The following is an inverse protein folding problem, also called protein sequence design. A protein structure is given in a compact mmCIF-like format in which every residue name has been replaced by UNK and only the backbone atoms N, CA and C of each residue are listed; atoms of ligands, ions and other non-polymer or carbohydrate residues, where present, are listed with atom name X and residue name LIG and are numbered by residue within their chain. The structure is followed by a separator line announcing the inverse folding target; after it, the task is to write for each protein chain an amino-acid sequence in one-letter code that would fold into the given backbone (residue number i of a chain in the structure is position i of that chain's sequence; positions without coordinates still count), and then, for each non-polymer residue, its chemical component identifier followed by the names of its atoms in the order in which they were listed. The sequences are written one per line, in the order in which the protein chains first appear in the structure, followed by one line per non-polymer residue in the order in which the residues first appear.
data_IF_270062078711
#
_entry.id   IF_270062078711
#
_cell.length_a   1.000
_cell.length_b   1.000
_cell.length_c   1.000
_cell.angle_alpha   90.00
_cell.angle_beta   90.00
_cell.angle_gamma   90.00
#
_symmetry.space_group_name_H-M   'P 1'
#
loop_
_entity.id
_entity.type
_entity.pdbx_description
1 polymer ?
#
# COMPACT_ATOMS: atom_id res chain seq x y z
N UNK A 1 -5.24 -24.21 7.43
CA UNK A 1 -4.33 -23.31 6.39
C UNK A 1 -4.04 -21.75 7.23
N UNK A 2 -3.23 -21.74 7.62
CA UNK A 2 -2.85 -20.64 9.20
C UNK A 2 -3.09 -19.25 8.30
N UNK A 3 -3.18 -18.48 9.55
CA UNK A 3 -3.51 -16.99 8.95
C UNK A 3 -1.99 -16.17 9.29
N UNK A 4 -0.87 -16.49 7.95
CA UNK A 4 0.38 -16.13 7.82
C UNK A 4 1.03 -15.75 7.12
N UNK A 5 0.63 -15.29 5.97
CA UNK A 5 2.02 -14.90 4.99
C UNK A 5 1.10 -13.73 4.21
N UNK A 6 0.97 -12.60 4.31
CA UNK A 6 1.37 -11.24 3.92
C UNK A 6 1.13 -10.33 5.00
N UNK A 7 2.20 -10.19 5.59
CA UNK A 7 3.15 -9.18 6.79
C UNK A 7 3.85 -8.18 5.30
N UNK A 8 3.19 -7.67 4.79
CA UNK A 8 3.94 -6.85 3.92
C UNK A 8 4.70 -5.24 4.35
N UNK A 9 4.76 -5.70 5.98
CA UNK A 9 5.71 -4.53 7.00
C UNK A 9 7.08 -5.33 6.64
N UNK A 10 7.80 -5.14 6.36
CA UNK A 10 9.24 -5.59 6.45
C UNK A 10 9.82 -4.76 7.68
N UNK A 11 11.49 -5.35 8.39
CA UNK A 11 11.67 -4.53 9.10
C UNK A 11 12.24 -2.93 8.64
N UNK A 12 11.15 -1.91 8.31
CA UNK A 12 10.97 -0.67 8.25
C UNK A 12 10.41 0.46 9.06
N UNK A 13 10.33 1.68 9.04
CA UNK A 13 10.08 2.87 10.06
C UNK A 13 8.65 2.30 10.37
N UNK A 14 7.90 1.53 10.53
CA UNK A 14 6.98 1.10 11.00
C UNK A 14 6.82 0.15 12.46
N UNK A 15 7.94 -0.35 12.96
CA UNK A 15 8.32 -0.67 13.81
C UNK A 15 8.30 0.57 14.85
N UNK A 16 9.17 1.79 14.37
CA UNK A 16 9.07 2.71 15.13
C UNK A 16 7.51 2.98 15.47
N UNK A 17 6.93 3.24 14.64
CA UNK A 17 5.46 3.95 14.31
C UNK A 17 4.85 2.93 15.92
N UNK A 18 4.19 1.85 15.71
CA UNK A 18 3.73 0.58 16.60
C UNK A 18 4.44 0.65 18.03
N UNK A 19 5.25 1.02 18.37
CA UNK A 19 5.89 0.98 19.33
C UNK A 19 6.08 2.25 20.56
N UNK A 20 5.10 3.20 19.67
CA UNK A 20 5.03 4.58 20.01
C UNK A 20 3.34 4.87 20.63
N UNK A 21 2.72 4.33 20.25
CA UNK A 21 1.27 4.29 20.20
C UNK A 21 0.78 3.70 21.66
N UNK A 22 -0.17 3.91 21.85
CA UNK A 22 -0.79 3.38 23.26
C UNK A 22 -2.10 2.76 22.61
N UNK A 23 -2.60 1.84 23.86
CA UNK A 23 -3.79 0.69 23.35
C UNK A 23 -4.66 1.20 22.74
N UNK A 24 -5.11 2.54 23.17
CA UNK A 24 -6.40 3.06 22.28
C UNK A 24 -6.10 3.53 20.94
N UNK A 25 -5.00 3.93 20.89
CA UNK A 25 -4.12 4.50 19.53
C UNK A 25 -4.03 3.31 18.66
N UNK A 26 -3.41 1.92 18.98
CA UNK A 26 -3.82 0.80 18.16
C UNK A 26 -4.55 0.44 17.96
N UNK A 27 -5.41 0.10 18.75
CA UNK A 27 -7.01 -0.11 18.52
C UNK A 27 -7.56 1.03 16.70
N UNK A 28 -7.34 2.04 16.99
CA UNK A 28 -7.47 2.68 15.95
C UNK A 28 -6.88 3.00 15.13
N UNK A 29 -5.55 2.55 14.80
CA UNK A 29 -4.45 1.81 13.85
C UNK A 29 -5.10 0.73 13.89
N UNK A 30 -5.03 0.13 13.66
CA UNK A 30 -5.88 -1.45 13.46
C UNK A 30 -6.87 -1.30 12.41
N UNK A 31 -7.77 -0.66 12.91
CA UNK A 31 -9.11 -0.60 12.32
C UNK A 31 -9.20 0.31 11.15
N UNK A 32 -7.83 1.37 11.40
CA UNK A 32 -7.84 1.62 9.92
C UNK A 32 -6.86 1.05 8.89
N UNK A 33 -5.92 0.45 9.24
CA UNK A 33 -5.51 -0.85 8.16
C UNK A 33 -6.28 -1.45 7.83
N UNK A 34 -7.23 -1.89 8.77
CA UNK A 34 -8.05 -3.07 8.39
C UNK A 34 -9.33 -2.95 7.27
N UNK A 35 -9.76 -1.57 7.52
CA UNK A 35 -10.48 -0.41 6.38
C UNK A 35 -9.70 -0.63 5.00
N UNK A 36 -8.59 -0.16 5.26
CA UNK A 36 -8.03 0.13 3.81
C UNK A 36 -7.50 -0.96 3.31
N UNK A 37 -6.74 -2.28 4.31
CA UNK A 37 -6.76 -3.65 3.24
C UNK A 37 -8.54 -3.98 2.50
N UNK A 38 -9.59 -3.86 3.22
CA UNK A 38 -10.90 -4.41 2.43
C UNK A 38 -11.07 -3.78 1.35
N UNK A 39 -10.61 -2.06 1.89
CA UNK A 39 -10.52 -0.90 0.27
C UNK A 39 -9.70 -1.54 -0.64
N UNK A 40 -8.88 -2.01 -0.40
CA UNK A 40 -7.64 -2.11 -1.50
C UNK A 40 -7.71 -3.78 -1.63
N UNK A 41 -8.36 -4.15 -1.47
CA UNK A 41 -8.75 -6.14 -1.95
C UNK A 41 -8.89 -6.09 -2.95
N UNK A 42 -10.05 -5.61 -3.63
CA UNK A 42 -10.72 -5.35 -5.40
C UNK A 42 -9.67 -5.05 -6.00
N UNK A 43 -8.66 -3.74 -5.87
CA UNK A 43 -7.23 -3.08 -6.65
C UNK A 43 -6.19 -4.06 -6.61
N UNK A 44 -5.61 -4.69 -5.27
CA UNK A 44 -4.82 -6.07 -5.59
C UNK A 44 -5.94 -7.32 -6.68
N UNK A 45 -6.94 -7.80 -6.56
CA UNK A 45 -7.56 -8.69 -7.69
C UNK A 45 -7.10 -8.40 -8.92
N UNK A 46 -7.04 -6.74 -9.68
CA UNK A 46 -7.21 -5.92 -10.99
C UNK A 46 -5.67 -5.62 -10.94
N UNK A 47 -4.57 -5.41 -10.27
CA UNK A 47 -3.29 -5.31 -10.66
C UNK A 47 -2.71 -6.91 -10.94
N UNK A 48 -3.38 -7.68 -10.09
CA UNK A 48 -2.20 -9.02 -10.31
C UNK A 48 -3.32 -9.89 -12.24
N UNK A 49 -4.50 -9.29 -12.31
CA UNK A 49 -5.36 -10.08 -13.74
C UNK A 49 -4.20 -9.04 -14.83
N UNK A 50 -4.08 -7.57 -14.32
CA UNK A 50 -3.63 -6.72 -15.78
C UNK A 50 -1.97 -7.29 -15.41
N UNK A 51 -1.27 -7.32 -15.06
CA UNK A 51 -0.36 -8.24 -14.76
C UNK A 51 -0.17 -9.91 -15.28
N UNK A 52 -0.95 -10.18 -15.50
CA UNK A 52 -1.23 -11.89 -15.51
C UNK A 52 -1.67 -11.72 -17.34
N UNK A 53 -2.13 -10.51 -17.91
CA UNK A 53 -2.55 -9.99 -18.66
C UNK A 53 -1.03 -9.40 -19.77
N UNK A 54 -0.21 -8.71 -18.91
CA UNK A 54 0.35 -7.67 -19.89
C UNK A 54 1.81 -9.48 -20.17
N UNK A 55 2.09 -10.14 -18.42
CA UNK A 55 3.10 -11.52 -18.92
C UNK A 55 2.01 -12.04 -20.47
N UNK A 56 1.11 -12.51 -20.62
CA UNK A 56 0.40 -13.65 -21.65
C UNK A 56 0.37 -12.72 -22.93
N UNK A 57 0.99 -11.33 -22.91
CA UNK A 57 1.11 -10.24 -23.92
C UNK A 57 2.53 -10.43 -24.49
N UNK A 58 3.15 -10.37 -23.63
CA UNK A 58 4.60 -10.59 -24.26
C UNK A 58 5.12 -12.14 -24.16
N UNK A 59 4.87 -13.21 -23.68
CA UNK A 59 4.64 -14.24 -23.97
C UNK A 59 3.96 -15.17 -24.94
N UNK A 60 3.37 -14.41 -25.95
CA UNK A 60 2.31 -15.03 -27.01
C UNK A 60 3.14 -15.35 -27.48
N UNK A 61 2.75 -16.24 -28.53
CA UNK A 61 3.73 -16.84 -29.75
C UNK A 61 3.41 -15.93 -30.83
N UNK A 62 4.36 -15.40 -31.53
CA UNK A 62 4.44 -14.81 -32.89
C UNK A 62 4.77 -13.12 -32.14
N UNK A 63 4.08 -11.91 -33.45
CA UNK A 63 4.83 -10.76 -32.75
C UNK A 63 4.39 -10.32 -31.70
N UNK A 64 5.05 -9.23 -31.03
CA UNK A 64 4.37 -8.86 -29.59
C UNK A 64 3.28 -7.53 -30.32
N UNK A 65 1.81 -7.79 -29.27
CA UNK A 65 1.09 -6.38 -29.67
C UNK A 65 1.05 -5.37 -28.91
N UNK A 66 1.85 -4.54 -29.56
CA UNK A 66 2.89 -3.29 -28.82
C UNK A 66 1.22 -1.74 -28.25
N UNK A 67 0.03 -2.23 -28.95
CA UNK A 67 -0.48 -0.95 -28.29
C UNK A 67 -1.32 -2.09 -27.80
N UNK A 68 -2.06 -3.63 -27.47
CA UNK A 68 -2.41 -4.28 -26.57
C UNK A 68 -1.34 -3.39 -25.20
N UNK A 69 -0.14 -4.12 -25.09
CA UNK A 69 0.70 -3.95 -24.28
C UNK A 69 0.91 -2.32 -23.73
N UNK A 70 0.83 -1.50 -24.28
CA UNK A 70 1.18 0.16 -23.62
C UNK A 70 -0.48 0.27 -23.24
N UNK A 71 -1.98 -0.08 -23.60
CA UNK A 71 -3.01 -0.17 -22.77
C UNK A 71 -2.95 -0.81 -21.73
N UNK A 72 -2.02 -2.16 -21.84
CA UNK A 72 -2.40 -2.74 -20.41
C UNK A 72 -1.14 -1.93 -19.71
N UNK A 73 -0.27 -1.32 -19.97
CA UNK A 73 0.54 -0.78 -19.18
C UNK A 73 0.10 0.47 -18.61
N UNK A 74 -0.96 1.42 -19.09
CA UNK A 74 -1.20 2.50 -18.68
C UNK A 74 -1.79 2.45 -17.99
N UNK A 75 -3.20 1.35 -17.67
CA UNK A 75 -4.52 0.37 -17.21
C UNK A 75 -3.07 0.35 -15.79
N UNK A 76 -2.16 -0.43 -15.91
CA UNK A 76 -1.57 -0.59 -14.46
C UNK A 76 -0.83 0.67 -13.58
N UNK A 77 -0.12 1.63 -14.55
CA UNK A 77 0.33 2.41 -14.15
C UNK A 77 -0.96 4.05 -13.30
N UNK A 78 -1.99 3.44 -14.06
CA UNK A 78 -3.21 4.37 -13.60
C UNK A 78 -3.24 3.56 -11.76
N UNK A 79 -3.60 2.43 -12.15
CA UNK A 79 -4.25 1.62 -10.73
C UNK A 79 -2.86 1.78 -9.64
N UNK A 80 -1.84 1.85 -9.90
CA UNK A 80 -0.62 2.19 -8.76
C UNK A 80 -0.68 3.46 -8.62
N UNK A 81 -0.62 4.51 -9.54
CA UNK A 81 -1.13 5.67 -8.83
C UNK A 81 -2.23 6.33 -7.76
N UNK A 82 -3.54 5.25 -7.94
CA UNK A 82 -4.60 5.59 -6.99
C UNK A 82 -4.45 5.06 -5.92
N UNK A 83 -3.77 3.41 -5.52
CA UNK A 83 -3.33 2.97 -4.79
C UNK A 83 -2.28 3.61 -3.94
N UNK A 84 -1.35 4.36 -4.57
CA UNK A 84 -0.24 5.17 -3.66
C UNK A 84 -0.62 6.41 -3.53
N UNK A 85 -2.06 7.35 -3.69
CA UNK A 85 -2.72 8.41 -3.18
C UNK A 85 -3.57 7.71 -2.12
N UNK A 86 -4.07 6.69 -2.03
CA UNK A 86 -4.87 5.81 -0.95
C UNK A 86 -3.62 5.67 0.05
N UNK A 87 -2.45 5.03 0.02
CA UNK A 87 -1.72 5.14 1.32
C UNK A 87 -1.21 6.05 1.60
N UNK A 88 -1.09 6.98 0.90
CA UNK A 88 -0.30 8.88 1.62
C UNK A 88 -1.67 8.84 2.21
N UNK A 89 -2.75 8.69 1.94
CA UNK A 89 -4.01 8.99 2.92
C UNK A 89 -4.11 8.21 4.65
N UNK A 90 -4.02 6.60 4.00
CA UNK A 90 -4.01 5.95 5.32
C UNK A 90 -2.87 6.40 6.55
N UNK A 91 -1.48 6.58 5.52
CA UNK A 91 -0.79 7.46 6.41
C UNK A 91 -0.30 8.23 6.81
N UNK A 92 -1.19 9.38 6.41
CA UNK A 92 -1.75 10.43 6.53
C UNK A 92 -2.50 10.48 8.47
N UNK A 93 -3.58 9.71 8.42
CA UNK A 93 -4.58 9.04 9.23
C UNK A 93 -3.79 8.61 10.76
N UNK A 94 -2.68 7.61 10.11
CA UNK A 94 -1.95 6.80 11.17
C UNK A 94 -0.92 7.99 12.00
N UNK A 95 -0.66 9.15 11.48
CA UNK A 95 -0.50 10.01 11.89
C UNK A 95 -0.41 11.15 13.02
N UNK A 96 -1.97 11.21 11.98
CA UNK A 96 -3.46 12.16 13.14
C UNK A 96 -3.47 11.75 14.49
N UNK A 97 -3.26 9.76 14.59
CA UNK A 97 -3.92 9.50 15.92
C UNK A 97 -2.43 9.83 16.94
N UNK A 98 -1.50 9.69 16.42
CA UNK A 98 -0.05 10.47 17.14
C UNK A 98 0.14 11.70 17.91
N UNK A 99 0.12 12.13 19.21
CA UNK A 99 0.02 13.48 19.58
C UNK A 99 1.19 14.47 18.98
N UNK A 100 1.66 15.79 19.82
CA UNK A 100 2.62 16.22 19.31
C UNK A 100 3.87 15.61 20.05
N UNK A 101 4.63 14.57 21.08
CA UNK A 101 5.56 14.51 21.15
C UNK A 101 6.13 13.31 20.61
N UNK A 102 4.62 12.01 20.77
CA UNK A 102 4.89 10.99 19.62
C UNK A 102 5.47 11.77 18.26
N UNK A 103 4.99 12.72 17.86
CA UNK A 103 5.59 13.00 16.22
C UNK A 103 6.95 13.44 16.12
N UNK A 104 6.82 14.08 17.29
CA UNK A 104 8.67 14.46 17.37
C UNK A 104 9.37 13.59 17.77
N UNK A 105 9.02 12.64 18.56
CA UNK A 105 10.08 10.87 18.34
C UNK A 105 10.30 10.10 17.05
N UNK A 106 8.97 10.38 16.01
CA UNK A 106 8.87 10.02 14.57
C UNK A 106 9.43 10.96 13.80
N UNK A 107 10.02 12.27 13.57
CA UNK A 107 10.34 12.93 12.73
C UNK A 107 11.64 13.99 13.42
N UNK A 108 12.35 14.14 13.90
CA UNK A 108 13.11 14.86 14.74
C UNK A 108 13.80 15.86 13.77
N UNK A 109 13.74 16.49 12.36
CA UNK A 109 14.30 16.31 11.76
C UNK A 109 13.46 17.95 11.26
N UNK A 110 12.27 18.19 12.15
CA UNK A 110 12.07 19.59 11.94
C UNK A 110 11.96 20.46 12.63
N UNK A 111 13.51 20.76 13.08
CA UNK A 111 13.84 21.62 13.62
C UNK A 111 15.57 21.70 12.90
N UNK A 112 15.88 22.07 12.28
CA UNK A 112 17.06 22.87 11.63
C UNK A 112 16.73 24.30 10.85
#
# INVERSE_FOLDING_TARGET
MGPGMMGGYGPGPEYGFWSLLNDDQREQARTLMQDFRDDQYERGGEMMALQRQLMALIHAEGDIDTDAVADTQARLAELQRQIWQEHRRLHRSLFELLDEEQRRRLSPQAEE
#
